data_IF_622995290853
#
_entry.id   IF_622995290853
#
_cell.length_a   1.000
_cell.length_b   1.000
_cell.length_c   1.000
_cell.angle_alpha   90.00
_cell.angle_beta   90.00
_cell.angle_gamma   90.00
#
_symmetry.space_group_name_H-M   'P 1'
#
loop_
_entity.id
_entity.type
_entity.pdbx_description
1 polymer ?
#
# COMPACT_ATOMS: atom_id res chain seq x y z
N UNK A 1 6.16 0.29 -22.69
CA UNK A 1 6.60 0.71 -21.89
C UNK A 1 6.92 0.23 -21.15
N UNK A 2 7.79 -0.17 -20.31
CA UNK A 2 7.37 -1.51 -18.67
C UNK A 2 7.38 -0.51 -17.65
N UNK A 3 6.27 0.06 -17.44
CA UNK A 3 5.82 1.03 -16.06
C UNK A 3 6.21 0.65 -15.09
N UNK A 4 6.39 1.10 -14.12
CA UNK A 4 6.97 0.52 -12.53
C UNK A 4 8.24 0.38 -12.30
N UNK A 5 9.15 0.86 -13.06
CA UNK A 5 10.30 1.16 -13.33
C UNK A 5 11.21 2.16 -12.42
N UNK A 6 12.45 1.91 -11.94
CA UNK A 6 12.93 3.34 -11.53
C UNK A 6 13.05 4.41 -13.08
N UNK A 7 12.91 3.78 -13.91
CA UNK A 7 13.42 4.94 -15.11
C UNK A 7 12.19 5.39 -15.52
N UNK A 8 11.05 4.52 -15.57
CA UNK A 8 9.58 4.97 -15.21
C UNK A 8 8.71 4.56 -14.24
N UNK A 9 8.62 5.40 -13.62
CA UNK A 9 8.16 4.81 -12.06
C UNK A 9 6.55 5.22 -11.80
N UNK A 10 5.41 4.56 -11.71
CA UNK A 10 3.84 4.76 -11.18
C UNK A 10 3.75 6.03 -10.82
N UNK A 11 3.33 6.96 -11.64
CA UNK A 11 2.36 8.25 -11.11
C UNK A 11 1.02 8.07 -10.21
N UNK A 12 1.14 8.35 -9.07
CA UNK A 12 -0.30 8.03 -7.67
C UNK A 12 -0.21 8.70 -7.33
N UNK A 13 -1.73 8.60 -6.73
CA UNK A 13 -2.74 9.96 -6.11
C UNK A 13 -2.87 9.12 -4.66
N UNK A 14 -3.27 9.56 -3.73
CA UNK A 14 -3.62 8.90 -2.29
C UNK A 14 -5.13 9.06 -2.40
N UNK A 15 -5.97 7.85 -2.01
CA UNK A 15 -7.29 7.72 -2.11
C UNK A 15 -7.91 8.88 -1.60
N UNK A 16 -7.51 10.13 -0.91
CA UNK A 16 -8.30 11.21 -0.69
C UNK A 16 -8.10 12.30 -1.73
N UNK A 17 -6.93 12.24 -2.53
CA UNK A 17 -6.61 13.24 -4.01
C UNK A 17 -6.05 14.20 -3.58
N UNK A 18 -5.16 14.26 -2.05
CA UNK A 18 -4.59 15.10 -1.28
C UNK A 18 -3.18 15.49 -1.80
N UNK A 19 -2.44 14.46 -2.20
CA UNK A 19 -1.25 13.87 -2.37
C UNK A 19 -0.70 12.94 -3.83
N UNK A 20 0.07 13.93 -4.00
CA UNK A 20 0.67 12.74 -5.25
C UNK A 20 2.35 12.27 -4.90
N UNK A 21 2.62 11.06 -5.44
CA UNK A 21 3.82 10.29 -5.29
C UNK A 21 4.02 9.03 -6.71
N UNK A 22 5.30 8.68 -6.57
CA UNK A 22 5.66 7.78 -7.12
C UNK A 22 6.14 6.47 -6.79
N UNK A 23 5.80 5.01 -7.37
CA UNK A 23 6.43 3.93 -6.97
C UNK A 23 6.70 3.08 -7.77
N UNK A 24 7.68 3.13 -7.55
CA UNK A 24 9.07 1.77 -8.68
C UNK A 24 9.37 0.42 -7.84
N UNK A 25 9.07 -0.88 -8.69
CA UNK A 25 9.91 -1.69 -8.31
C UNK A 25 11.44 -1.77 -8.26
N UNK A 26 12.28 -2.13 -7.44
CA UNK A 26 13.53 -2.19 -7.32
C UNK A 26 14.42 -3.29 -6.71
N UNK A 27 14.58 -4.82 -7.66
CA UNK A 27 14.57 -6.04 -7.37
C UNK A 27 12.75 -6.53 -6.43
N UNK A 28 13.51 -6.54 -5.47
CA UNK A 28 12.65 -7.18 -4.09
C UNK A 28 11.91 -6.14 -3.33
N UNK A 29 12.17 -4.96 -3.65
CA UNK A 29 11.71 -4.10 -2.92
C UNK A 29 10.64 -2.80 -3.98
N UNK A 30 9.22 -2.44 -3.69
CA UNK A 30 8.81 -1.44 -3.98
C UNK A 30 8.98 -0.05 -2.90
N UNK A 31 9.54 0.48 -4.01
CA UNK A 31 10.30 1.79 -3.44
C UNK A 31 9.26 3.30 -3.97
N UNK A 32 8.37 3.64 -2.68
CA UNK A 32 7.86 5.03 -2.92
C UNK A 32 8.15 5.97 -2.63
N UNK A 33 8.21 7.02 -3.20
CA UNK A 33 8.83 8.32 -3.39
C UNK A 33 7.70 9.48 -2.84
N UNK A 34 7.65 10.44 -2.21
CA UNK A 34 6.44 11.02 -1.46
C UNK A 34 7.29 12.76 -1.41
N UNK A 35 7.52 13.46 -2.06
CA UNK A 35 8.23 14.03 -1.92
C UNK A 35 9.90 14.38 -1.58
N UNK A 36 10.15 14.49 -0.30
CA UNK A 36 11.66 14.14 -0.05
C UNK A 36 11.99 12.80 0.95
N UNK A 37 10.52 11.97 1.08
CA UNK A 37 10.42 11.03 2.01
C UNK A 37 11.00 9.84 0.76
N UNK A 38 11.33 8.74 1.47
CA UNK A 38 11.34 7.25 0.80
C UNK A 38 11.37 6.64 1.60
N UNK A 39 9.60 5.39 1.42
CA UNK A 39 9.37 4.52 2.21
C UNK A 39 9.78 3.10 1.25
N UNK A 40 10.02 2.20 1.78
CA UNK A 40 10.17 0.94 1.07
C UNK A 40 9.40 -0.56 1.53
N UNK A 41 8.88 -1.12 0.81
CA UNK A 41 7.61 -2.21 0.76
C UNK A 41 8.69 -3.74 0.29
N UNK A 42 8.35 -4.82 0.87
CA UNK A 42 8.62 -6.04 0.03
C UNK A 42 7.48 -5.98 -1.46
N UNK A 43 8.25 -5.91 -3.13
CA UNK A 43 7.55 -5.96 -3.82
C UNK A 43 6.31 -6.63 -3.65
N UNK A 44 6.62 -8.21 -3.21
CA UNK A 44 5.38 -8.87 -3.17
C UNK A 44 4.26 -8.57 -2.54
N UNK A 45 4.47 -7.28 -1.44
CA UNK A 45 3.09 -6.72 -1.26
C UNK A 45 1.86 -6.89 -2.27
N UNK A 46 2.09 -6.32 -3.46
CA UNK A 46 1.17 -6.12 -4.71
C UNK A 46 0.53 -7.26 -4.57
N UNK A 47 1.04 -8.53 -5.12
CA UNK A 47 0.35 -9.50 -5.06
C UNK A 47 -0.31 -10.22 -3.50
N UNK A 48 0.34 -10.19 -2.88
CA UNK A 48 0.00 -10.62 -1.38
C UNK A 48 -1.26 -9.77 -0.61
N UNK A 49 -1.30 -8.76 -1.37
CA UNK A 49 -2.32 -7.44 -0.79
C UNK A 49 -3.16 -7.88 -1.55
N UNK A 50 -3.76 -8.43 -3.08
CA UNK A 50 -4.34 -8.70 -3.81
C UNK A 50 -5.10 -10.29 -3.43
N UNK A 51 -4.35 -11.02 -3.28
CA UNK A 51 -4.81 -12.02 -2.72
C UNK A 51 -5.76 -12.05 -1.39
N UNK A 52 -4.71 -11.64 -0.57
CA UNK A 52 -5.86 -11.54 1.14
C UNK A 52 -6.95 -10.40 0.85
N UNK A 53 -7.04 -9.87 -0.03
CA UNK A 53 -8.26 -8.66 -0.32
C UNK A 53 -9.30 -9.41 -0.96
N UNK A 54 -9.09 -10.22 -1.75
CA UNK A 54 -9.64 -11.53 -2.72
C UNK A 54 -10.40 -12.54 -1.43
N UNK A 55 -9.97 -13.25 -0.26
CA UNK A 55 -10.04 -13.64 0.28
C UNK A 55 -11.18 -13.08 1.58
N UNK A 56 -11.16 -12.10 1.50
CA UNK A 56 -12.10 -11.03 2.41
C UNK A 56 -13.44 -10.88 1.64
N UNK A 57 -13.52 -11.00 -0.02
CA UNK A 57 -14.34 -10.74 -0.54
C UNK A 57 -15.37 -9.34 -0.22
N UNK A 58 -14.94 -8.95 0.46
CA UNK A 58 -15.70 -6.92 1.21
C UNK A 58 -15.17 -6.24 1.46
N UNK A 59 -15.50 -4.98 1.56
CA UNK A 59 -14.72 -3.86 1.40
C UNK A 59 -13.87 -4.00 3.03
N UNK A 60 -12.57 -3.37 2.91
CA UNK A 60 -11.36 -3.34 3.66
C UNK A 60 -11.15 -2.18 4.00
N UNK A 61 -11.07 -1.24 5.36
CA UNK A 61 -10.56 -0.26 5.07
C UNK A 61 -9.44 0.10 5.19
N UNK A 62 -8.80 1.16 4.74
CA UNK A 62 -7.66 1.58 4.70
C UNK A 62 -6.55 1.46 5.78
N UNK A 63 -6.97 1.95 6.98
CA UNK A 63 -5.83 2.40 7.42
C UNK A 63 -4.91 3.47 6.61
N UNK A 64 -3.87 4.16 7.84
CA UNK A 64 -2.66 5.12 7.80
C UNK A 64 -2.05 5.29 8.70
N UNK A 65 -2.07 4.51 9.84
CA UNK A 65 -1.03 4.81 11.27
C UNK A 65 0.29 4.79 10.52
N UNK A 66 0.93 5.69 10.81
CA UNK A 66 2.38 5.33 11.20
C UNK A 66 2.84 4.23 12.06
N UNK A 67 4.46 4.04 11.89
CA UNK A 67 4.69 3.01 12.61
C UNK A 67 4.62 2.60 14.23
N UNK A 68 4.56 3.89 14.90
CA UNK A 68 4.83 4.43 15.84
C UNK A 68 3.25 4.18 16.66
N UNK A 69 2.40 4.56 16.23
CA UNK A 69 1.41 4.43 16.52
C UNK A 69 0.45 3.15 16.15
N UNK A 70 -0.69 2.95 17.09
CA UNK A 70 -1.82 2.08 17.08
C UNK A 70 -2.55 1.97 15.95
N UNK A 71 -2.78 0.74 15.55
CA UNK A 71 -3.62 0.28 14.29
C UNK A 71 -5.09 -0.17 14.50
N UNK A 72 -5.44 0.06 13.47
CA UNK A 72 -7.44 -0.11 14.13
C UNK A 72 -6.98 -1.75 13.16
N UNK A 73 -7.40 -3.01 14.16
CA UNK A 73 -7.39 -3.86 13.65
C UNK A 73 -8.82 -4.48 12.31
N UNK A 74 -8.60 -5.32 11.32
CA UNK A 74 -9.51 -5.51 10.11
C UNK A 74 -9.22 -4.29 8.99
N UNK A 75 -8.20 -3.55 9.33
CA UNK A 75 -7.61 -3.12 8.29
C UNK A 75 -6.20 -2.72 7.67
N UNK A 76 -5.93 -2.62 6.31
CA UNK A 76 -4.88 -2.66 5.46
C UNK A 76 -4.04 -2.80 5.91
N UNK A 77 -3.72 -1.41 6.74
CA UNK A 77 -2.72 -0.94 7.46
C UNK A 77 -1.63 -2.11 8.53
N UNK A 78 -3.16 -2.48 9.21
CA UNK A 78 -2.77 -3.78 10.09
C UNK A 78 -2.48 -4.84 9.69
N UNK A 79 -3.20 -5.10 8.36
CA UNK A 79 -2.56 -6.63 7.68
C UNK A 79 -1.28 -6.34 7.08
N UNK A 80 -1.02 -5.28 6.79
CA UNK A 80 0.36 -4.82 6.39
C UNK A 80 1.61 -5.04 7.31
N UNK A 81 1.21 -5.12 8.66
CA UNK A 81 2.14 -5.06 9.66
C UNK A 81 1.96 -6.51 10.81
N UNK A 82 1.08 -7.24 10.42
CA UNK A 82 0.66 -8.49 11.56
C UNK A 82 1.49 -9.59 11.15
N UNK A 83 2.06 -10.43 12.42
CA UNK A 83 2.50 -11.37 12.37
C UNK A 83 2.04 -12.27 11.64
N UNK A 84 0.84 -12.37 10.90
CA UNK A 84 -0.23 -13.43 10.10
C UNK A 84 -0.26 -13.64 8.94
N UNK A 85 0.52 -12.34 8.35
CA UNK A 85 0.77 -11.88 7.07
C UNK A 85 2.03 -12.89 6.24
N UNK A 86 1.87 -12.64 5.00
CA UNK A 86 3.10 -13.52 4.67
C UNK A 86 4.43 -13.65 4.77
N UNK A 87 4.62 -12.45 5.27
CA UNK A 87 6.25 -12.03 5.31
C UNK A 87 6.55 -12.14 6.79
N UNK A 88 5.44 -11.85 7.89
CA UNK A 88 5.38 -12.64 9.23
C UNK A 88 5.47 -11.55 10.16
N UNK A 89 5.48 -10.35 9.55
CA UNK A 89 5.54 -8.97 10.24
C UNK A 89 5.33 -7.86 9.34
N UNK A 90 5.84 -6.73 9.22
CA UNK A 90 6.29 -5.54 8.72
C UNK A 90 6.76 -5.53 7.16
N UNK A 91 5.49 -5.44 5.86
CA UNK A 91 5.57 -5.02 4.56
C UNK A 91 6.78 -3.99 4.48
N UNK A 92 6.94 -2.77 5.45
CA UNK A 92 7.36 -1.90 5.26
C UNK A 92 8.94 -2.29 5.89
N UNK A 93 10.09 -1.96 5.18
CA UNK A 93 12.05 -2.20 5.57
C UNK A 93 12.75 -0.97 5.89
N UNK A 94 11.67 0.04 5.79
CA UNK A 94 12.41 1.08 6.40
C UNK A 94 12.43 1.42 7.89
N UNK A 95 13.59 1.33 8.68
CA UNK A 95 13.30 1.80 10.22
C UNK A 95 12.16 3.45 10.30
N UNK A 96 11.46 3.56 11.08
CA UNK A 96 11.29 4.45 10.92
C UNK A 96 9.83 5.36 10.21
N UNK A 97 9.28 4.45 8.92
CA UNK A 97 8.64 4.39 8.01
C UNK A 97 8.35 2.80 7.51
N UNK A 98 7.44 2.39 8.73
CA UNK A 98 7.43 0.85 8.21
C UNK A 98 5.85 0.70 7.83
N UNK A 99 5.20 1.72 8.40
CA UNK A 99 3.48 2.43 8.58
C UNK A 99 3.85 3.04 7.01
N UNK A 100 1.88 2.81 7.15
CA UNK A 100 1.43 3.92 6.08
C UNK A 100 1.27 3.12 4.94
N UNK A 101 1.45 1.44 4.87
CA UNK A 101 1.21 0.47 4.07
C UNK A 101 -0.40 1.19 3.50
N UNK A 102 -1.56 1.13 4.00
CA UNK A 102 -2.43 1.18 3.87
C UNK A 102 -2.86 2.73 3.26
N UNK A 103 -1.95 4.05 3.32
CA UNK A 103 -2.01 4.73 2.64
C UNK A 103 -1.89 4.82 1.08
N UNK A 104 -0.65 3.89 1.00
CA UNK A 104 0.36 3.95 -0.48
C UNK A 104 0.16 2.67 -1.54
N UNK A 105 -0.21 1.65 -0.42
CA UNK A 105 -0.40 0.69 -1.70
C UNK A 105 -1.52 0.08 -1.94
N UNK A 106 -2.58 0.40 -1.70
CA UNK A 106 -3.91 0.95 -2.21
C UNK A 106 -4.21 1.00 -3.42
N UNK A 107 -3.96 2.79 -3.54
CA UNK A 107 -3.89 3.26 -5.04
C UNK A 107 -2.72 2.59 -6.04
N UNK A 108 -1.92 2.18 -5.87
CA UNK A 108 -0.90 1.14 -6.83
C UNK A 108 -1.72 0.13 -7.27
N UNK A 109 -2.34 -0.94 -6.72
CA UNK A 109 -3.13 -1.58 -7.00
C UNK A 109 -4.20 -1.40 -7.86
N UNK A 110 -5.02 -0.18 -7.56
CA UNK A 110 -6.23 0.55 -8.27
C UNK A 110 -5.51 0.92 -9.37
N UNK A 111 -4.29 1.09 -9.55
CA UNK A 111 -3.59 1.75 -10.68
C UNK A 111 -3.35 0.66 -11.95
N UNK A 112 -2.80 -0.87 -11.23
CA UNK A 112 -2.88 -2.53 -11.90
C UNK A 112 -4.24 -2.36 -12.04
N UNK A 113 -5.47 -2.15 -12.15
CA UNK A 113 -6.71 -2.57 -12.53
C UNK A 113 -6.55 -3.56 -11.21
N UNK A 114 -6.57 -4.21 -10.15
CA UNK A 114 -6.72 -5.27 -9.52
C UNK A 114 -7.58 -5.41 -8.42
N UNK A 115 -7.56 -3.64 -8.11
CA UNK A 115 -9.01 -3.35 -6.66
C UNK A 115 -10.02 -2.42 -7.15
N UNK A 116 -10.83 -2.32 -6.30
CA UNK A 116 -12.11 -1.00 -6.91
C UNK A 116 -11.52 -0.45 -5.34
N UNK A 117 -11.39 1.03 -4.92
CA UNK A 117 -11.14 1.83 -4.37
C UNK A 117 -11.81 3.29 -4.07
N UNK A 118 -11.91 3.11 -2.78
CA UNK A 118 -12.97 4.85 -2.86
C UNK A 118 -12.12 5.99 -2.26
N UNK A 119 -12.66 6.64 -2.78
CA UNK A 119 -12.11 8.34 -3.22
C UNK A 119 -12.63 9.28 -2.35
N UNK A 120 -13.39 9.19 -0.69
CA UNK A 120 -13.61 9.69 -0.33
C UNK A 120 -12.68 10.66 0.85
N UNK A 121 -13.14 12.15 1.26
CA UNK A 121 -12.15 13.02 2.26
C UNK A 121 -11.15 12.21 3.03
N UNK A 122 -12.10 11.19 3.63
CA UNK A 122 -11.83 10.37 5.07
C UNK A 122 -12.57 8.91 5.37
N UNK A 123 -11.61 7.85 5.94
CA UNK A 123 -12.45 6.49 6.06
C UNK A 123 -12.33 5.23 4.91
N UNK A 124 -11.42 5.80 3.70
CA UNK A 124 -11.34 5.31 2.61
C UNK A 124 -11.11 3.32 2.72
N UNK A 125 -11.78 2.77 1.90
CA UNK A 125 -11.92 1.13 2.12
C UNK A 125 -11.40 1.04 0.21
N UNK A 126 -10.91 -0.35 0.23
CA UNK A 126 -10.67 -0.88 -1.25
C UNK A 126 -11.34 -2.52 -0.83
N UNK A 127 -11.42 -3.16 -2.19
CA UNK A 127 -11.86 -4.60 -2.48
C UNK A 127 -11.20 -5.19 -3.73
N UNK A 128 -11.03 -6.19 -3.64
CA UNK A 128 -10.09 -6.88 -4.96
C UNK A 128 -11.11 -7.07 -5.76
N UNK A 129 -10.89 -7.63 -7.57
CA UNK A 129 -11.72 -7.48 -8.55
C UNK A 129 -11.48 -8.62 -9.31
#
# INVERSE_FOLDING_TARGET
>A
MVDGTKDSPWQLTTAPGTSQYTMYVDGDELVCQVSSTTLKYHARAIDDLHAWLAEQGDWVPLGAADEKKAVTEGTVEAWGRSASNPVGGWYGLRNGYRGRFGMYLPPLLEHLGTVELTHDPRNNSVRAL
#
